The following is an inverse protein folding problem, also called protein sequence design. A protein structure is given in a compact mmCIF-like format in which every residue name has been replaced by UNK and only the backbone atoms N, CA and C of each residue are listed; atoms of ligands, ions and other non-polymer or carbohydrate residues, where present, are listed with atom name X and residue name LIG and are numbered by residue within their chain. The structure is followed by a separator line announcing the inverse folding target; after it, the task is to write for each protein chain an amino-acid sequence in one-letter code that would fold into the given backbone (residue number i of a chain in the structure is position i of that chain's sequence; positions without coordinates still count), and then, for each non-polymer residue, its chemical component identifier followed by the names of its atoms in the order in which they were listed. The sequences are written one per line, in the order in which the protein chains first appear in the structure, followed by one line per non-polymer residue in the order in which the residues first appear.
data_IF_856458878505
#
_entry.id   IF_856458878505
#
_cell.length_a   1.000
_cell.length_b   1.000
_cell.length_c   1.000
_cell.angle_alpha   90.00
_cell.angle_beta   90.00
_cell.angle_gamma   90.00
#
_symmetry.space_group_name_H-M   'P 1'
#
loop_
_entity.id
_entity.type
_entity.pdbx_description
1 polymer ?
#
# COMPACT_ATOMS: atom_id res chain seq x y z
N UNK A 1 -10.82 21.27 -32.65
CA UNK A 1 -10.59 22.17 -31.75
C UNK A 1 -9.06 22.51 -32.01
N UNK A 2 -8.33 23.77 -31.85
CA UNK A 2 -6.98 24.29 -31.60
C UNK A 2 -6.15 23.52 -30.89
N UNK A 3 -5.99 22.25 -30.82
CA UNK A 3 -4.75 22.08 -30.41
C UNK A 3 -3.48 22.11 -30.41
N UNK A 4 -3.06 22.36 -31.55
CA UNK A 4 -1.48 23.18 -32.35
C UNK A 4 -1.42 24.11 -30.87
N UNK A 5 -2.32 25.27 -31.04
CA UNK A 5 -2.22 26.48 -29.92
C UNK A 5 -2.05 25.95 -28.17
N UNK A 6 -3.36 25.33 -28.09
CA UNK A 6 -3.52 24.74 -26.59
C UNK A 6 -2.07 23.70 -26.36
N UNK A 7 -1.43 23.14 -26.99
CA UNK A 7 -0.31 22.19 -27.18
C UNK A 7 0.97 22.92 -26.44
N UNK A 8 1.25 24.17 -27.67
CA UNK A 8 2.46 25.25 -27.33
C UNK A 8 2.38 25.78 -26.00
N UNK A 9 0.44 26.31 -25.75
CA UNK A 9 0.63 27.43 -24.28
C UNK A 9 1.25 26.33 -23.34
N UNK A 10 0.60 25.33 -23.09
CA UNK A 10 1.02 24.35 -22.39
C UNK A 10 2.44 24.23 -22.22
N UNK A 11 2.90 23.63 -22.81
CA UNK A 11 4.44 23.39 -23.06
C UNK A 11 5.48 24.95 -22.80
N UNK A 12 4.79 25.68 -23.22
CA UNK A 12 5.63 26.82 -23.05
C UNK A 12 5.16 27.24 -21.23
N UNK A 13 3.77 26.96 -20.74
CA UNK A 13 4.05 27.03 -18.84
C UNK A 13 4.91 26.13 -18.24
N UNK A 14 4.39 24.77 -18.56
CA UNK A 14 5.31 23.77 -18.04
C UNK A 14 6.88 23.90 -18.27
N UNK A 15 7.75 24.26 -19.13
CA UNK A 15 8.81 25.08 -19.31
C UNK A 15 9.36 26.04 -18.09
N UNK A 16 8.38 26.30 -17.57
CA UNK A 16 8.90 27.50 -16.86
C UNK A 16 9.01 26.33 -15.17
N UNK A 17 10.32 26.57 -14.64
CA UNK A 17 11.18 26.00 -13.38
C UNK A 17 10.62 24.48 -13.53
N UNK A 18 11.99 24.22 -14.30
CA UNK A 18 12.14 22.19 -14.57
C UNK A 18 13.55 22.62 -13.46
N UNK A 19 13.26 20.97 -12.97
CA UNK A 19 13.96 20.58 -11.62
C UNK A 19 15.44 20.46 -12.93
N UNK A 20 15.14 20.06 -13.79
CA UNK A 20 16.95 20.14 -14.73
C UNK A 20 16.40 20.89 -16.10
N UNK A 21 17.23 21.86 -16.23
CA UNK A 21 17.48 22.49 -17.97
C UNK A 21 17.31 20.92 -18.76
N UNK A 22 18.01 20.31 -18.96
CA UNK A 22 17.79 19.03 -19.31
C UNK A 22 16.50 17.81 -19.72
N UNK A 23 15.61 18.53 -19.19
CA UNK A 23 14.38 18.17 -18.72
C UNK A 23 13.23 18.67 -19.49
N UNK A 24 13.52 19.76 -20.46
CA UNK A 24 12.57 20.36 -21.25
C UNK A 24 11.34 19.26 -22.58
N UNK A 25 10.52 19.88 -21.80
CA UNK A 25 9.32 19.25 -22.93
C UNK A 25 8.91 19.76 -24.25
N UNK A 26 9.06 19.27 -24.89
CA UNK A 26 8.90 19.18 -26.83
C UNK A 26 7.07 19.05 -27.30
N UNK A 27 6.52 19.93 -28.11
CA UNK A 27 5.56 19.75 -28.99
C UNK A 27 5.91 19.21 -29.59
N UNK A 28 5.21 17.77 -30.07
CA UNK A 28 5.29 16.56 -31.28
C UNK A 28 4.13 16.37 -31.84
N UNK A 29 3.56 17.42 -32.85
CA UNK A 29 2.87 16.37 -34.12
C UNK A 29 2.96 15.31 -34.72
N UNK A 30 2.65 14.34 -34.26
CA UNK A 30 2.83 12.74 -34.88
C UNK A 30 2.06 12.96 -36.52
N UNK A 31 1.34 14.32 -36.64
CA UNK A 31 0.94 14.00 -37.97
C UNK A 31 -0.02 12.38 -38.39
N UNK A 32 -0.92 11.98 -37.18
CA UNK A 32 -0.39 10.46 -37.27
C UNK A 32 -1.77 9.88 -38.48
N UNK A 33 -2.49 10.84 -38.93
CA UNK A 33 -3.61 10.07 -40.18
C UNK A 33 -2.67 9.96 -41.44
N UNK A 34 -1.80 10.95 -41.97
CA UNK A 34 -1.00 10.62 -42.91
C UNK A 34 0.02 10.36 -43.08
N UNK A 35 0.93 10.31 -41.85
CA UNK A 35 2.44 9.94 -41.62
C UNK A 35 2.68 8.50 -40.51
N UNK A 36 1.62 7.88 -39.56
CA UNK A 36 2.22 7.40 -38.56
C UNK A 36 0.93 6.08 -38.31
N UNK A 37 1.54 5.09 -39.24
CA UNK A 37 0.14 4.07 -39.12
C UNK A 37 0.17 3.10 -37.72
N UNK A 38 1.32 3.36 -36.75
CA UNK A 38 1.11 2.29 -35.66
C UNK A 38 0.20 3.66 -34.75
N UNK A 39 0.37 4.70 -34.83
CA UNK A 39 -0.49 5.82 -33.97
C UNK A 39 -1.59 5.97 -34.18
N UNK A 40 -1.63 5.35 -35.49
CA UNK A 40 -3.36 5.17 -36.03
C UNK A 40 -4.31 4.16 -34.63
N UNK A 41 -3.43 3.28 -34.14
CA UNK A 41 -3.94 2.22 -33.25
C UNK A 41 -4.28 2.79 -31.54
N UNK A 42 -3.58 4.18 -31.81
CA UNK A 42 -3.41 5.13 -29.92
C UNK A 42 -4.75 5.41 -29.76
N UNK A 43 -5.01 5.78 -28.39
CA UNK A 43 -6.23 6.05 -27.98
C UNK A 43 -6.34 7.71 -28.29
N UNK A 44 -5.26 8.27 -28.30
CA UNK A 44 -5.47 10.18 -28.44
C UNK A 44 -6.15 9.64 -30.24
N UNK A 45 -5.82 8.93 -31.10
CA UNK A 45 -6.15 9.26 -32.38
C UNK A 45 -7.38 8.70 -32.32
N UNK A 46 -8.19 7.43 -31.80
CA UNK A 46 -9.06 7.41 -31.41
C UNK A 46 -10.25 8.39 -30.96
N UNK A 47 -9.73 9.70 -30.34
CA UNK A 47 -10.49 10.07 -29.37
C UNK A 47 -10.99 11.15 -30.59
N UNK A 48 -9.17 11.92 -31.17
CA UNK A 48 -9.45 12.93 -32.27
C UNK A 48 -10.81 12.60 -34.05
N UNK A 49 -10.30 11.02 -33.54
CA UNK A 49 -11.52 10.51 -34.71
C UNK A 49 -13.21 10.84 -34.31
N UNK A 50 -13.17 10.70 -33.13
CA UNK A 50 -14.67 11.12 -32.41
C UNK A 50 -14.63 12.09 -31.60
N UNK A 51 -14.09 13.13 -32.53
CA UNK A 51 -14.68 14.60 -32.00
C UNK A 51 -13.82 15.36 -30.44
N UNK A 52 -13.37 14.41 -29.94
CA UNK A 52 -12.80 14.44 -28.87
C UNK A 52 -11.11 15.30 -28.85
N UNK A 53 -11.02 16.41 -28.24
CA UNK A 53 -10.20 16.84 -28.08
C UNK A 53 -8.85 16.09 -27.26
N UNK A 54 -7.48 15.22 -27.35
CA UNK A 54 -6.93 14.54 -27.47
C UNK A 54 -5.33 14.81 -27.06
N UNK A 55 -4.73 14.56 -26.20
CA UNK A 55 -3.33 15.05 -25.65
C UNK A 55 -2.64 13.82 -25.07
N UNK A 56 -1.10 13.45 -25.58
CA UNK A 56 -0.84 12.75 -24.48
C UNK A 56 0.51 13.54 -23.49
N UNK A 57 0.88 13.05 -22.80
CA UNK A 57 2.11 13.91 -21.96
C UNK A 57 3.15 12.51 -21.53
N UNK A 58 4.13 12.91 -22.29
CA UNK A 58 4.98 11.60 -22.42
C UNK A 58 6.41 12.12 -21.67
N UNK A 59 6.72 11.43 -20.38
CA UNK A 59 8.18 11.76 -19.53
C UNK A 59 9.42 11.65 -20.53
N UNK A 60 10.25 11.81 -20.38
CA UNK A 60 11.88 11.32 -20.85
C UNK A 60 12.16 9.98 -20.14
N UNK A 61 12.11 8.77 -20.89
CA UNK A 61 12.66 7.42 -20.38
C UNK A 61 14.19 8.31 -19.84
N UNK A 62 15.09 8.92 -19.77
CA UNK A 62 16.31 9.12 -19.29
C UNK A 62 15.94 9.57 -18.13
N UNK A 63 14.90 10.16 -17.93
CA UNK A 63 14.81 10.71 -15.94
C UNK A 63 14.26 9.72 -15.52
N UNK A 64 15.05 8.93 -14.48
CA UNK A 64 15.08 7.70 -13.88
C UNK A 64 14.68 7.88 -12.21
N UNK A 65 14.46 8.86 -11.93
CA UNK A 65 13.68 9.43 -10.85
C UNK A 65 11.92 9.28 -11.12
N UNK A 66 11.13 8.82 -10.04
CA UNK A 66 9.83 9.01 -10.28
C UNK A 66 9.14 9.83 -9.77
N UNK A 67 9.55 10.49 -9.18
CA UNK A 67 9.02 11.62 -8.55
C UNK A 67 9.42 12.93 -9.43
N UNK A 68 10.31 12.92 -9.94
CA UNK A 68 10.09 13.93 -11.18
C UNK A 68 9.14 13.71 -12.04
N UNK A 69 9.09 12.65 -12.59
CA UNK A 69 8.55 11.91 -14.06
C UNK A 69 6.68 12.12 -13.39
N UNK A 70 6.41 12.05 -12.09
CA UNK A 70 5.19 12.65 -11.68
C UNK A 70 5.11 14.04 -11.32
N UNK A 71 5.45 14.54 -11.18
CA UNK A 71 5.61 16.08 -10.73
C UNK A 71 5.77 16.56 -12.01
N UNK A 72 6.21 16.68 -13.68
CA UNK A 72 6.53 17.08 -14.96
C UNK A 72 4.86 16.67 -14.95
N UNK A 73 4.41 15.63 -14.86
CA UNK A 73 2.84 14.96 -15.28
C UNK A 73 2.15 16.05 -14.89
N UNK A 74 2.18 15.48 -13.70
CA UNK A 74 1.10 16.90 -12.29
C UNK A 74 0.82 18.26 -12.76
N UNK A 75 2.57 18.59 -12.95
CA UNK A 75 2.60 20.30 -13.33
C UNK A 75 1.78 20.49 -14.68
N UNK A 76 2.35 19.52 -15.83
CA UNK A 76 1.37 19.53 -17.11
C UNK A 76 -0.03 19.51 -16.77
N UNK A 77 -0.49 18.10 -16.48
CA UNK A 77 -2.17 18.35 -16.09
C UNK A 77 -2.90 19.58 -15.69
N UNK A 78 -2.09 20.13 -14.77
CA UNK A 78 -2.21 21.61 -13.99
C UNK A 78 -2.21 22.71 -15.28
N UNK A 79 -1.54 22.76 -16.29
CA UNK A 79 -1.66 23.48 -16.79
C UNK A 79 -2.72 23.57 -17.99
N UNK A 80 -2.36 21.89 -18.74
CA UNK A 80 -3.83 21.82 -19.26
C UNK A 80 -5.60 22.59 -18.49
N UNK A 81 -5.54 21.92 -17.49
CA UNK A 81 -6.82 22.59 -16.40
C UNK A 81 -6.79 23.89 -16.79
N UNK A 82 -5.98 24.66 -16.61
CA UNK A 82 -5.66 26.00 -16.37
C UNK A 82 -6.47 26.65 -17.54
N UNK A 83 -5.48 26.08 -18.55
CA UNK A 83 -6.47 26.54 -20.41
C UNK A 83 -7.32 26.44 -20.49
N UNK A 84 -8.24 24.99 -20.13
CA UNK A 84 -9.14 24.40 -20.55
C UNK A 84 -10.35 25.18 -19.47
N UNK A 85 -9.86 26.41 -18.65
CA UNK A 85 -10.84 27.00 -17.49
C UNK A 85 -11.32 25.96 -16.44
N UNK A 86 -10.82 24.75 -16.41
CA UNK A 86 -10.88 23.66 -15.31
C UNK A 86 -10.50 24.17 -13.65
N UNK A 87 -11.39 24.46 -12.73
CA UNK A 87 -10.94 25.24 -11.78
C UNK A 87 -10.60 23.75 -10.59
N UNK A 88 -9.51 23.18 -9.83
CA UNK A 88 -8.97 22.45 -8.85
C UNK A 88 -8.43 23.27 -7.66
N UNK A 89 -8.58 22.04 -6.46
CA UNK A 89 -7.42 22.55 -5.81
C UNK A 89 -6.70 21.20 -5.34
N UNK A 90 -5.67 20.75 -4.48
CA UNK A 90 -5.04 19.95 -3.76
C UNK A 90 -4.81 19.98 -2.31
N UNK A 91 -4.47 19.10 -2.16
CA UNK A 91 -4.18 19.04 -0.34
C UNK A 91 -3.02 19.20 -0.05
N UNK A 92 -2.21 19.05 -1.16
CA UNK A 92 -0.74 19.07 -0.79
C UNK A 92 -0.16 20.28 -1.96
N UNK A 93 1.39 20.24 -1.60
CA UNK A 93 2.24 21.27 -2.26
C UNK A 93 2.90 20.76 -3.76
N UNK A 94 3.11 20.82 -4.85
CA UNK A 94 3.40 20.69 -6.20
C UNK A 94 5.07 21.01 -5.54
N UNK A 95 5.82 20.27 -5.35
CA UNK A 95 7.36 20.27 -4.98
C UNK A 95 8.21 18.91 -5.03
N UNK A 96 8.79 18.89 -5.61
CA UNK A 96 9.67 16.95 -5.31
C UNK A 96 9.50 16.42 -4.28
N UNK A 97 10.38 17.49 -3.18
CA UNK A 97 10.19 16.59 -2.09
C UNK A 97 8.79 16.18 -1.09
N UNK A 98 7.85 16.82 -2.15
CA UNK A 98 6.04 16.64 -1.69
C UNK A 98 5.61 15.04 -2.05
N UNK A 99 6.39 15.18 -3.71
CA UNK A 99 5.80 14.32 -4.25
C UNK A 99 6.74 13.10 -4.04
N UNK A 100 8.37 13.41 -3.83
CA UNK A 100 8.70 11.83 -3.05
C UNK A 100 7.98 11.21 -1.66
N UNK A 101 8.04 12.02 -0.56
CA UNK A 101 7.11 11.83 0.45
C UNK A 101 5.46 10.79 -0.24
N UNK A 102 4.57 11.78 -0.90
CA UNK A 102 3.74 11.13 -0.86
C UNK A 102 3.85 9.59 -2.06
N UNK A 103 4.61 9.59 -3.06
CA UNK A 103 5.21 7.98 -2.99
C UNK A 103 5.70 6.82 -2.11
N UNK A 104 6.24 7.60 -0.86
CA UNK A 104 6.77 6.56 -0.30
C UNK A 104 5.86 6.19 0.93
N UNK A 105 4.66 7.16 0.30
CA UNK A 105 3.17 6.38 0.92
C UNK A 105 2.76 5.55 0.26
N UNK A 106 2.87 4.33 0.50
CA UNK A 106 1.78 3.40 -0.38
C UNK A 106 0.72 3.03 -0.15
N UNK A 107 0.55 3.24 1.22
CA UNK A 107 -1.05 3.58 1.77
C UNK A 107 -1.36 2.12 2.61
N UNK A 108 -2.60 1.94 3.19
CA UNK A 108 -3.78 0.93 3.62
C UNK A 108 -4.08 -0.50 2.92
N UNK A 109 -3.45 -1.89 3.04
CA UNK A 109 -4.73 -3.06 2.23
C UNK A 109 -5.36 -3.50 3.63
N UNK A 110 -6.61 -3.72 3.61
CA UNK A 110 -7.36 -4.51 4.52
C UNK A 110 -7.50 -5.66 3.68
N UNK A 111 -7.53 -6.75 4.85
CA UNK A 111 -8.32 -8.06 4.12
C UNK A 111 -9.55 -8.45 5.38
N UNK A 112 -10.87 -8.37 4.00
CA UNK A 112 -11.62 -8.83 5.09
C UNK A 112 -11.98 -10.56 5.25
N UNK A 113 -13.01 -11.19 5.55
CA UNK A 113 -13.38 -10.48 6.80
C UNK A 113 -13.10 -10.21 7.82
N UNK A 114 -11.79 -10.76 8.07
CA UNK A 114 -10.93 -10.41 9.27
C UNK A 114 -10.40 -8.93 9.64
N UNK A 115 -10.74 -7.98 8.86
CA UNK A 115 -10.08 -6.64 9.19
C UNK A 115 -8.59 -6.44 9.67
N UNK A 116 -7.85 -7.46 9.01
CA UNK A 116 -6.62 -7.27 8.95
C UNK A 116 -6.19 -5.61 7.86
N UNK A 117 -5.38 -4.90 8.87
CA UNK A 117 -4.96 -3.80 7.99
C UNK A 117 -3.19 -3.80 8.01
N UNK A 118 -2.47 -3.73 6.89
CA UNK A 118 -1.62 -3.62 6.82
C UNK A 118 -1.07 -2.11 6.27
N UNK A 119 -0.17 -1.96 6.90
CA UNK A 119 0.35 -0.49 6.04
C UNK A 119 1.97 -1.14 5.20
N UNK A 120 1.39 -1.10 4.06
CA UNK A 120 2.34 -1.04 3.14
C UNK A 120 3.49 -0.18 2.95
N UNK A 121 4.01 0.61 3.48
CA UNK A 121 4.81 1.29 3.35
C UNK A 121 6.16 0.71 4.37
N UNK A 122 5.64 0.21 5.39
CA UNK A 122 6.38 -0.55 6.81
C UNK A 122 6.26 -1.58 6.29
N UNK A 123 5.53 -2.45 5.06
CA UNK A 123 6.14 -3.72 5.59
C UNK A 123 6.94 -4.34 5.19
N UNK A 124 7.58 -5.53 5.46
CA UNK A 124 8.64 -6.43 5.20
C UNK A 124 8.52 -7.21 3.58
N UNK A 125 9.56 -7.03 3.38
CA UNK A 125 8.94 -8.09 1.75
C UNK A 125 9.01 -8.85 1.61
N UNK A 126 9.05 -10.06 2.26
CA UNK A 126 7.97 -11.09 2.87
C UNK A 126 7.57 -11.38 4.06
N UNK A 127 6.21 -11.82 4.43
CA UNK A 127 5.63 -11.96 5.48
C UNK A 127 5.46 -13.89 5.63
N UNK A 128 5.34 -14.28 6.45
CA UNK A 128 5.12 -15.87 6.85
C UNK A 128 4.17 -16.22 7.34
N UNK A 129 3.45 -17.21 7.46
CA UNK A 129 2.35 -18.23 8.65
C UNK A 129 0.79 -16.90 8.15
N UNK A 130 0.66 -16.37 6.84
CA UNK A 130 -0.21 -14.96 6.88
C UNK A 130 -1.83 -15.71 6.63
N UNK A 131 -2.34 -15.88 7.21
CA UNK A 131 -3.55 -16.07 7.22
C UNK A 131 -4.37 -15.87 6.22
N UNK A 132 -4.74 -16.74 5.19
CA UNK A 132 -5.67 -16.80 4.00
C UNK A 132 -6.92 -17.74 4.43
N UNK A 133 -8.21 -17.39 3.73
CA UNK A 133 -8.69 -18.39 3.67
C UNK A 133 -8.75 -19.01 2.86
N UNK A 134 -8.85 -20.23 2.56
CA UNK A 134 -9.18 -21.72 1.49
C UNK A 134 -9.81 -21.55 0.71
N UNK A 135 -11.37 -20.55 0.45
CA UNK A 135 -12.41 -20.94 -0.36
C UNK A 135 -12.08 -19.49 -1.29
N UNK A 136 -11.67 -18.24 -0.69
CA UNK A 136 -11.86 -16.85 -1.11
C UNK A 136 -10.52 -16.04 -0.59
N UNK A 137 -10.08 -14.87 -1.28
CA UNK A 137 -8.68 -13.69 -0.75
C UNK A 137 -9.71 -12.62 -1.61
N UNK A 138 -10.20 -11.97 -0.02
CA UNK A 138 -10.79 -10.78 -0.76
C UNK A 138 -9.71 -9.56 -0.07
N UNK A 139 -9.31 -8.07 -0.86
CA UNK A 139 -8.65 -7.11 -0.63
C UNK A 139 -8.78 -5.44 -0.34
N UNK A 140 -9.16 -4.85 -0.22
CA UNK A 140 -9.08 -3.36 0.06
C UNK A 140 -7.66 -2.81 0.22
N UNK A 141 -7.75 -1.54 -0.64
CA UNK A 141 -6.85 -0.87 -0.41
C UNK A 141 -7.11 0.92 -0.69
N UNK A 142 -6.73 1.78 0.48
CA UNK A 142 -6.68 3.24 -0.05
C UNK A 142 -5.92 3.79 -1.25
N UNK A 143 -5.02 3.01 -1.93
CA UNK A 143 -4.00 3.31 -3.21
C UNK A 143 -5.00 2.55 -4.58
N UNK A 144 -5.58 3.00 -5.16
CA UNK A 144 -5.77 2.42 -6.52
C UNK A 144 -4.76 1.82 -7.70
N UNK A 145 -3.59 2.19 -7.14
CA UNK A 145 -2.45 1.47 -8.21
C UNK A 145 -2.12 0.27 -7.08
N UNK A 146 -2.79 -0.14 -6.21
CA UNK A 146 -1.97 -1.54 -5.06
C UNK A 146 -3.11 -2.63 -5.99
N UNK A 147 -2.79 -3.67 -6.10
CA UNK A 147 -3.27 -5.21 -6.08
C UNK A 147 -1.90 -6.15 -6.18
N UNK A 148 -3.10 -7.29 -5.57
CA UNK A 148 -2.73 -8.63 -5.17
C UNK A 148 -3.07 -9.76 -5.92
N UNK A 149 -2.03 -10.35 -6.04
CA UNK A 149 -1.87 -11.17 -7.51
C UNK A 149 -1.09 -12.39 -6.69
N UNK A 150 -2.60 -13.35 -6.79
CA UNK A 150 -2.38 -15.12 -6.31
C UNK A 150 -1.22 -15.54 -7.02
N UNK A 151 -0.17 -16.33 -6.81
CA UNK A 151 1.07 -17.43 -7.36
C UNK A 151 1.11 -18.64 -6.52
N UNK A 152 0.31 -19.57 -6.57
CA UNK A 152 0.50 -20.85 -5.84
C UNK A 152 -0.20 -20.26 -4.56
N UNK A 153 0.91 -20.93 -3.24
CA UNK A 153 0.80 -20.64 -2.32
C UNK A 153 1.19 -19.12 -1.68
N UNK A 154 1.40 -18.30 -2.73
CA UNK A 154 1.82 -16.98 -2.56
C UNK A 154 0.82 -16.05 -2.82
N UNK A 155 0.99 -14.53 -2.23
CA UNK A 155 0.40 -13.62 -2.82
C UNK A 155 0.68 -12.47 -2.53
N UNK A 156 1.86 -11.99 -4.06
CA UNK A 156 2.29 -10.72 -4.06
C UNK A 156 1.49 -8.97 -3.72
N UNK A 157 1.58 -8.55 -2.99
CA UNK A 157 1.37 -7.23 -3.11
C UNK A 157 2.37 -6.22 -3.81
N UNK A 158 1.07 -5.83 -4.84
CA UNK A 158 2.00 -4.86 -5.67
C UNK A 158 1.44 -3.09 -5.31
N UNK A 159 2.14 -2.21 -6.02
CA UNK A 159 1.71 -0.70 -6.36
C UNK A 159 2.25 -0.97 -7.51
N UNK A 160 1.21 -0.71 -8.78
CA UNK A 160 1.80 -0.40 -9.82
C UNK A 160 2.68 -1.66 -10.32
N UNK A 161 3.95 -1.18 -10.97
CA UNK A 161 4.72 -2.58 -11.02
C UNK A 161 5.76 -2.45 -9.92
N UNK A 162 5.80 -2.22 -8.90
CA UNK A 162 6.64 -2.49 -7.66
C UNK A 162 6.12 -3.46 -7.26
N UNK A 163 6.92 -4.65 -6.49
CA UNK A 163 6.16 -5.63 -5.57
C UNK A 163 6.57 -5.04 -3.82
N UNK A 164 5.34 -4.95 -3.59
CA UNK A 164 5.76 -4.15 -2.21
C UNK A 164 6.02 -5.66 -1.03
N UNK A 165 5.45 -6.51 -0.88
CA UNK A 165 5.70 -7.16 -0.22
C UNK A 165 4.79 -8.78 -1.04
N UNK A 166 5.43 -9.97 -0.34
CA UNK A 166 4.74 -11.69 -0.76
C UNK A 166 4.81 -12.05 0.74
N UNK A 167 3.01 -12.38 0.68
CA UNK A 167 2.01 -12.86 1.80
C UNK A 167 2.36 -14.30 1.41
N UNK A 168 3.19 -14.80 2.73
CA UNK A 168 3.07 -16.35 2.66
C UNK A 168 2.13 -17.02 2.83
N UNK A 169 0.94 -17.69 2.38
CA UNK A 169 -0.27 -18.20 2.89
C UNK A 169 -0.46 -19.34 4.08
N UNK A 170 -0.41 -19.33 5.09
CA UNK A 170 -0.97 -20.46 6.12
C UNK A 170 -2.50 -20.60 5.05
N UNK A 171 -2.97 -21.54 4.86
CA UNK A 171 -4.22 -21.69 3.89
C UNK A 171 -5.21 -22.44 5.26
N UNK A 172 -6.04 -21.75 5.82
CA UNK A 172 -6.93 -22.22 7.06
C UNK A 172 -8.51 -21.88 6.47
N UNK A 173 -9.52 -22.74 7.17
CA UNK A 173 -10.82 -22.44 7.40
C UNK A 173 -10.73 -20.83 8.67
N UNK A 174 -11.59 -19.62 7.79
CA UNK A 174 -12.30 -18.65 8.96
C UNK A 174 -13.24 -18.97 9.97
N UNK A 175 -13.35 -18.87 11.36
CA UNK A 175 -14.66 -18.49 12.38
C UNK A 175 -14.54 -16.98 12.65
N UNK A 176 -15.61 -16.25 12.26
CA UNK A 176 -15.15 -14.92 12.76
C UNK A 176 -16.18 -14.28 13.80
N UNK A 177 -16.54 -15.30 14.61
CA UNK A 177 -16.95 -15.75 15.93
C UNK A 177 -16.56 -14.58 17.28
N UNK A 178 -14.94 -14.68 17.02
CA UNK A 178 -14.05 -13.84 17.83
C UNK A 178 -14.43 -11.94 17.82
N UNK A 179 -14.76 -11.25 18.31
CA UNK A 179 -15.01 -9.94 17.62
C UNK A 179 -13.74 -9.26 18.67
N UNK A 180 -13.87 -9.61 20.17
CA UNK A 180 -12.83 -8.58 20.80
C UNK A 180 -11.94 -9.91 21.55
N UNK A 181 -10.75 -9.25 22.41
CA UNK A 181 -10.52 -9.78 22.79
C UNK A 181 -9.51 -8.88 24.35
N UNK A 182 -9.20 -9.91 25.49
CA UNK A 182 -8.99 -8.67 26.92
C UNK A 182 -7.66 -9.14 27.15
N UNK A 183 -6.85 -8.40 27.06
CA UNK A 183 -5.02 -8.52 27.41
C UNK A 183 -4.50 -7.00 28.48
N UNK A 184 -3.16 -7.94 29.03
CA UNK A 184 -2.37 -6.54 29.70
C UNK A 184 -1.18 -6.38 29.09
N UNK A 185 -1.72 -4.69 28.85
CA UNK A 185 -0.43 -3.89 28.12
C UNK A 185 -0.08 -3.06 28.87
N UNK A 186 1.53 -3.68 29.37
CA UNK A 186 2.45 -2.92 30.69
C UNK A 186 1.75 -3.11 31.96
N UNK A 187 1.03 -4.69 31.53
CA UNK A 187 0.46 -4.74 33.33
C UNK A 187 -1.08 -3.98 33.12
N UNK A 188 -1.44 -2.80 32.10
CA UNK A 188 -2.83 -2.63 32.43
C UNK A 188 -3.70 -3.39 31.90
N UNK A 189 -4.89 -3.59 32.26
CA UNK A 189 -5.69 -4.86 31.78
C UNK A 189 -6.80 -3.54 30.65
N UNK A 190 -7.08 -4.10 29.49
CA UNK A 190 -7.42 -3.30 28.12
C UNK A 190 -7.79 -4.42 27.33
N UNK A 191 -9.06 -3.86 26.68
CA UNK A 191 -9.77 -4.68 25.66
C UNK A 191 -9.70 -4.07 24.11
N UNK A 192 -9.18 -5.09 23.09
CA UNK A 192 -9.42 -4.40 21.64
C UNK A 192 -9.99 -5.60 21.11
N UNK A 193 -9.98 -5.19 19.32
CA UNK A 193 -11.05 -5.76 18.90
C UNK A 193 -10.12 -6.16 18.10
N UNK A 194 -10.69 -8.16 17.57
CA UNK A 194 -10.27 -8.81 16.45
C UNK A 194 -9.87 -7.61 15.26
N UNK A 195 -8.56 -7.70 14.41
CA UNK A 195 -8.18 -6.94 13.49
C UNK A 195 -7.42 -5.66 13.79
N UNK A 196 -7.15 -5.15 15.28
CA UNK A 196 -6.15 -3.83 15.67
C UNK A 196 -5.25 -4.37 15.69
N UNK A 197 -4.73 -2.80 15.39
CA UNK A 197 -3.22 -2.93 15.93
C UNK A 197 -3.28 -2.22 17.06
N UNK A 198 -2.27 -2.65 18.24
CA UNK A 198 -2.05 -2.42 19.86
C UNK A 198 -1.14 -2.28 19.97
N UNK A 199 -0.43 -0.73 20.53
CA UNK A 199 0.54 -0.07 20.60
C UNK A 199 0.86 -1.19 22.44
N UNK A 200 2.22 -1.32 22.93
CA UNK A 200 2.97 -2.07 23.81
C UNK A 200 3.86 -0.64 24.29
N UNK A 201 4.44 -0.75 25.48
CA UNK A 201 5.89 -0.19 25.93
C UNK A 201 6.87 -1.25 25.73
N UNK A 202 6.69 -1.80 26.77
CA UNK A 202 7.43 -3.29 27.49
C UNK A 202 7.13 -4.28 27.08
N UNK A 203 5.77 -4.77 27.36
CA UNK A 203 5.10 -6.60 27.23
C UNK A 203 3.81 -6.20 27.42
N UNK A 204 3.27 -7.45 26.93
CA UNK A 204 1.74 -7.68 26.12
C UNK A 204 1.20 -9.09 27.13
N UNK A 205 0.24 -9.76 27.62
CA UNK A 205 -0.07 -10.81 27.82
C UNK A 205 -1.37 -10.98 27.49
N UNK A 206 -1.88 -12.20 26.79
CA UNK A 206 -3.32 -12.33 26.19
C UNK A 206 -4.22 -13.00 27.72
N UNK A 207 -5.42 -12.48 27.47
CA UNK A 207 -6.22 -12.94 28.75
C UNK A 207 -6.81 -14.68 28.23
N UNK A 208 -6.39 -15.82 28.99
CA UNK A 208 -6.82 -17.25 28.64
C UNK A 208 -8.69 -16.53 27.88
N UNK A 209 -8.89 -17.09 26.94
CA UNK A 209 -10.07 -17.08 26.01
C UNK A 209 -11.08 -19.07 25.83
N UNK A 210 -11.58 -19.12 26.65
CA UNK A 210 -12.01 -20.56 26.95
C UNK A 210 -12.81 -21.33 25.15
N UNK A 211 -11.63 -22.30 24.81
CA UNK A 211 -12.31 -22.85 23.85
C UNK A 211 -10.65 -22.42 23.40
N UNK A 212 -10.36 -21.35 23.23
CA UNK A 212 -9.39 -21.05 22.23
C UNK A 212 -7.84 -21.40 22.30
N UNK A 213 -7.14 -21.43 21.42
CA UNK A 213 -5.56 -21.86 21.03
C UNK A 213 -5.43 -19.92 20.74
N UNK A 214 -4.18 -19.33 21.54
CA UNK A 214 -3.24 -18.43 20.95
C UNK A 214 -2.18 -18.91 20.52
N UNK A 215 -1.81 -18.15 19.44
CA UNK A 215 -0.26 -18.38 18.79
C UNK A 215 0.14 -16.91 18.44
N UNK A 216 1.22 -16.43 19.56
CA UNK A 216 1.86 -15.58 18.73
C UNK A 216 3.05 -15.67 17.87
N UNK A 217 3.03 -15.30 16.86
CA UNK A 217 3.89 -15.26 15.76
C UNK A 217 5.33 -14.74 15.90
N UNK A 218 6.52 -15.34 16.05
CA UNK A 218 7.85 -15.37 16.92
C UNK A 218 7.83 -15.62 17.74
N UNK A 219 7.17 -16.20 18.95
CA UNK A 219 7.69 -17.02 19.97
C UNK A 219 7.37 -18.29 20.40
N UNK A 220 7.99 -18.68 21.01
CA UNK A 220 7.83 -20.12 21.22
C UNK A 220 8.47 -20.67 22.48
N UNK A 221 7.75 -21.59 23.05
CA UNK A 221 8.22 -21.92 24.46
C UNK A 221 8.15 -23.82 24.52
N UNK A 222 8.98 -24.09 24.80
CA UNK A 222 9.16 -25.61 25.02
C UNK A 222 7.55 -26.16 26.22
N UNK A 223 7.30 -27.06 25.40
CA UNK A 223 6.01 -27.99 26.23
C UNK A 223 4.86 -26.72 26.09
N UNK A 224 4.45 -25.54 25.69
CA UNK A 224 3.64 -24.87 25.60
C UNK A 224 2.87 -24.71 24.06
N UNK A 225 1.64 -24.98 24.34
CA UNK A 225 1.07 -25.76 23.21
C UNK A 225 0.13 -24.20 22.40
N UNK A 226 -0.29 -23.01 23.52
CA UNK A 226 -0.98 -22.14 23.82
C UNK A 226 -0.49 -21.11 24.63
N UNK A 227 -0.40 -19.66 23.97
CA UNK A 227 0.22 -18.55 25.02
C UNK A 227 -0.66 -17.68 25.43
N UNK A 228 -1.94 -18.26 26.13
CA UNK A 228 -2.82 -17.22 27.06
C UNK A 228 -1.42 -17.23 28.06
N UNK A 229 -2.04 -16.23 29.12
CA UNK A 229 -1.47 -15.52 30.37
C UNK A 229 -0.07 -16.00 30.47
N UNK A 230 0.79 -15.88 29.55
CA UNK A 230 1.88 -15.61 29.36
C UNK A 230 2.58 -13.63 28.52
N UNK A 231 3.32 -13.61 29.56
CA UNK A 231 3.91 -12.36 29.04
C UNK A 231 5.05 -12.31 28.71
N UNK A 232 4.90 -11.27 27.68
CA UNK A 232 6.01 -11.53 26.31
C UNK A 232 6.38 -10.11 26.30
N UNK A 233 7.87 -10.04 25.84
CA UNK A 233 8.24 -8.94 26.06
C UNK A 233 9.03 -9.03 24.46
N UNK A 234 9.24 -7.73 23.92
CA UNK A 234 10.50 -7.72 22.67
C UNK A 234 11.46 -8.70 22.60
N UNK A 235 12.25 -8.47 23.33
CA UNK A 235 13.50 -9.35 23.07
C UNK A 235 13.09 -10.70 23.49
N UNK A 236 11.75 -11.81 23.79
CA UNK A 236 11.66 -12.97 23.72
C UNK A 236 11.17 -13.36 22.15
N UNK A 237 10.85 -12.39 21.40
CA UNK A 237 10.33 -12.57 20.24
C UNK A 237 11.30 -12.70 19.45
N UNK A 238 11.39 -13.40 18.14
CA UNK A 238 12.00 -13.60 16.92
C UNK A 238 11.61 -12.60 16.33
N UNK A 239 12.87 -11.58 15.97
CA UNK A 239 12.63 -10.35 14.76
C UNK A 239 12.56 -10.65 13.77
N UNK A 240 12.60 -11.92 12.80
CA UNK A 240 12.36 -12.80 11.98
C UNK A 240 11.00 -12.75 11.45
N UNK A 241 10.56 -12.72 11.90
CA UNK A 241 8.64 -12.74 12.45
C UNK A 241 8.23 -11.92 12.37
N UNK A 242 8.58 -10.42 12.75
CA UNK A 242 7.71 -9.12 12.71
C UNK A 242 7.66 -8.65 11.41
N UNK A 243 6.25 -7.92 11.36
CA UNK A 243 5.65 -7.71 10.01
C UNK A 243 6.07 -6.81 9.41
N UNK A 244 6.96 -5.75 10.14
CA UNK A 244 7.22 -4.32 9.70
C UNK A 244 8.84 -4.40 9.54
N UNK A 245 9.42 -3.49 8.76
CA UNK A 245 11.04 -3.44 8.40
C UNK A 245 12.10 -2.79 9.91
N UNK A 246 10.94 -2.20 10.75
CA UNK A 246 11.57 -1.78 12.28
C UNK A 246 11.36 -3.12 13.13
N UNK A 247 11.01 -4.22 12.71
CA UNK A 247 10.78 -5.34 13.51
C UNK A 247 9.99 -5.15 14.42
N UNK A 248 9.06 -4.44 14.80
CA UNK A 248 8.28 -3.74 15.88
C UNK A 248 6.82 -4.41 16.31
N UNK A 249 6.45 -4.74 14.82
CA UNK A 249 4.93 -5.79 15.27
C UNK A 249 4.90 -6.75 14.60
N UNK A 250 4.07 -7.64 15.54
CA UNK A 250 4.36 -9.19 15.61
C UNK A 250 2.49 -9.36 15.75
N UNK A 251 2.51 -10.43 14.58
CA UNK A 251 0.83 -11.44 14.52
C UNK A 251 0.74 -12.12 15.84
N UNK A 252 -0.39 -11.84 16.41
CA UNK A 252 -1.05 -12.77 17.48
C UNK A 252 -2.70 -13.33 16.92
N UNK A 253 -2.28 -14.84 16.95
CA UNK A 253 -3.29 -15.21 16.29
C UNK A 253 -4.41 -16.44 16.81
N UNK A 254 -5.72 -15.71 16.96
CA UNK A 254 -6.24 -17.09 17.64
C UNK A 254 -7.19 -18.13 16.86
N UNK A 255 -7.22 -19.47 17.57
CA UNK A 255 -7.59 -20.70 16.80
C UNK A 255 -8.88 -21.02 17.70
N UNK A 256 -9.81 -21.76 16.79
CA UNK A 256 -10.93 -22.59 17.62
C UNK A 256 -10.74 -23.62 16.86
N UNK A 257 -11.21 -25.08 17.19
CA UNK A 257 -11.50 -26.22 16.50
C UNK A 257 -10.67 -25.99 15.15
N UNK A 258 -9.04 -25.81 15.34
CA UNK A 258 -8.51 -26.00 13.91
C UNK A 258 -8.83 -24.94 12.82
N UNK A 259 -9.89 -23.93 13.43
CA UNK A 259 -10.17 -22.86 12.38
C UNK A 259 -9.47 -21.71 12.93
N UNK A 260 -9.55 -20.65 12.01
CA UNK A 260 -9.04 -19.03 12.11
C UNK A 260 -9.79 -18.14 12.52
N UNK A 261 -9.72 -17.65 13.85
CA UNK A 261 -10.82 -16.75 14.30
C UNK A 261 -10.50 -15.15 14.27
N UNK A 262 -9.46 -14.94 13.74
CA UNK A 262 -9.02 -13.54 13.82
C UNK A 262 -7.45 -13.73 13.78
N UNK A 263 -6.83 -11.91 14.42
CA UNK A 263 -5.72 -11.81 14.91
C UNK A 263 -5.76 -10.54 15.11
N UNK A 264 -5.02 -9.93 16.57
CA UNK A 264 -4.30 -8.47 16.53
C UNK A 264 -2.65 -8.37 15.84
N UNK A 265 -2.35 -7.13 15.80
CA UNK A 265 -1.15 -7.20 15.80
C UNK A 265 -0.93 -6.11 16.76
N UNK A 266 0.08 -7.02 17.29
CA UNK A 266 1.07 -5.87 18.51
C UNK A 266 2.18 -4.96 18.09
N UNK A 267 2.64 -3.91 18.47
CA UNK A 267 3.28 -3.02 18.19
C UNK A 267 4.04 -2.56 19.41
N UNK A 268 5.18 -2.83 19.22
CA UNK A 268 5.91 -2.20 20.63
C UNK A 268 6.63 -0.93 20.12
N UNK A 269 6.63 0.23 21.07
CA UNK A 269 6.93 1.50 20.63
C UNK A 269 7.62 1.66 21.79
N UNK A 270 9.15 2.00 21.47
CA UNK A 270 9.84 2.38 21.83
C UNK A 270 9.35 3.86 23.39
N UNK A 271 9.31 3.78 24.31
CA UNK A 271 8.91 4.66 25.18
C UNK A 271 9.68 5.97 24.86
N UNK A 272 8.81 7.33 24.54
CA UNK A 272 9.77 8.89 24.18
C UNK A 272 10.26 8.89 25.29
N UNK A 273 11.52 9.09 25.09
CA UNK A 273 12.71 9.81 26.04
C UNK A 273 12.15 11.33 26.18
#
# INVERSE_FOLDING_TARGET
GNLADIAKKVNQETNVDLIEDVHEFNVKNTNTKDKDKAMQQSLTYFSITNNKPAFAIETSKNITDLSHKVFYQLKTIEKFMKVMNIEFTRSFELKEETIETLLSDVGMLEIPPTKIMLNLSTLKPSIRFFPINKEEFHYQSDNPLVAVLKDKDTYKIMNGNILISTLKADMMEFDNSLEEISLLLDGEKTRAKVGSLISANKSFEIAPIKGYRINVIGYSKEGVVSEEGIKIEPHSLMKSYAIDKNETIYMVHFYKDKKFCGMVNIQFVEPKK
#
